data_IF_171303346240
#
_entry.id   IF_171303346240
#
_cell.length_a   1.000
_cell.length_b   1.000
_cell.length_c   1.000
_cell.angle_alpha   90.00
_cell.angle_beta   90.00
_cell.angle_gamma   90.00
#
_symmetry.space_group_name_H-M   'P 1'
#
loop_
_entity.id
_entity.type
_entity.pdbx_description
1 polymer ?
#
# COMPACT_ATOMS: atom_id res chain seq x y z
N UNK A 1 4.53 21.90 17.78
CA UNK A 1 3.28 22.35 18.44
C UNK A 1 2.93 23.98 17.95
N UNK A 2 1.54 23.40 16.99
CA UNK A 2 1.23 24.64 16.32
C UNK A 2 0.01 25.28 16.63
N UNK A 3 -0.18 26.26 17.21
CA UNK A 3 -1.48 27.12 17.21
C UNK A 3 -2.58 27.57 16.24
N UNK A 4 -3.21 27.13 16.75
CA UNK A 4 -4.78 27.27 15.52
C UNK A 4 -4.82 29.27 15.91
N UNK A 5 -4.70 29.74 15.36
CA UNK A 5 -5.41 31.31 15.10
C UNK A 5 -6.70 31.46 14.83
N UNK A 6 -7.64 32.25 15.82
CA UNK A 6 -9.04 32.68 15.76
C UNK A 6 -9.41 33.00 14.31
N UNK A 7 -9.65 32.63 13.75
CA UNK A 7 -10.73 33.49 12.63
C UNK A 7 -12.44 33.34 12.97
N UNK A 8 -12.98 33.99 13.46
CA UNK A 8 -14.61 33.71 13.54
C UNK A 8 -15.56 33.44 12.14
N UNK A 9 -16.32 32.24 12.24
CA UNK A 9 -17.41 32.07 12.02
C UNK A 9 -17.79 32.28 10.45
N UNK A 10 -17.71 30.63 9.84
CA UNK A 10 -18.78 29.99 8.90
C UNK A 10 -18.33 28.32 9.08
N UNK A 11 -19.85 28.19 9.25
CA UNK A 11 -20.27 26.71 9.74
C UNK A 11 -19.61 25.18 9.02
N UNK A 12 -18.28 25.53 8.57
CA UNK A 12 -18.13 24.04 8.39
C UNK A 12 -16.81 23.89 9.15
N UNK A 13 -16.28 23.60 10.54
CA UNK A 13 -15.16 23.49 11.15
C UNK A 13 -14.19 22.32 10.14
N UNK A 14 -13.04 22.85 9.80
CA UNK A 14 -12.04 21.54 8.96
C UNK A 14 -11.41 20.39 9.84
N UNK A 15 -12.08 19.44 9.92
CA UNK A 15 -11.91 18.11 10.29
C UNK A 15 -10.83 17.38 10.55
N UNK A 16 -10.19 18.03 9.30
CA UNK A 16 -8.99 17.53 8.91
C UNK A 16 -8.00 18.33 9.80
N UNK A 17 -7.84 19.50 10.66
CA UNK A 17 -7.20 19.82 11.57
C UNK A 17 -7.35 19.40 13.21
N UNK A 18 -8.45 18.70 13.05
CA UNK A 18 -8.80 17.90 14.91
C UNK A 18 -7.86 17.74 15.11
N UNK A 19 -7.20 17.76 16.55
CA UNK A 19 -6.34 16.84 16.77
C UNK A 19 -6.54 15.30 17.29
N UNK A 20 -6.12 14.29 16.82
CA UNK A 20 -6.12 13.25 17.94
C UNK A 20 -5.97 13.16 19.10
N UNK A 21 -6.98 12.28 19.64
CA UNK A 21 -7.22 11.86 21.29
C UNK A 21 -5.82 11.61 21.63
N UNK A 22 -5.49 11.74 23.03
CA UNK A 22 -3.97 11.64 23.57
C UNK A 22 -3.33 10.44 23.54
N UNK A 23 -4.57 9.37 23.84
CA UNK A 23 -4.44 8.09 24.17
C UNK A 23 -4.54 7.59 22.88
N UNK A 24 -4.57 7.50 22.08
CA UNK A 24 -4.64 7.43 20.36
C UNK A 24 -3.12 7.52 19.57
N UNK A 25 -2.11 8.19 20.25
CA UNK A 25 -1.36 8.83 19.77
C UNK A 25 0.07 8.41 20.52
N UNK A 26 1.20 8.19 20.26
CA UNK A 26 2.39 8.71 20.80
C UNK A 26 2.94 9.67 20.97
N UNK A 27 3.32 10.89 21.35
CA UNK A 27 4.28 11.82 21.27
C UNK A 27 5.39 11.72 21.54
N UNK A 28 6.05 11.90 20.36
CA UNK A 28 7.55 12.18 20.41
C UNK A 28 7.90 13.10 21.39
N UNK A 29 9.37 13.37 21.78
CA UNK A 29 10.14 14.28 22.07
C UNK A 29 10.03 15.55 21.25
N UNK A 30 10.31 15.27 20.03
CA UNK A 30 10.31 16.01 18.70
C UNK A 30 9.30 15.90 18.17
N UNK A 31 9.20 17.13 17.07
CA UNK A 31 7.66 16.90 15.89
C UNK A 31 8.88 16.92 14.82
N UNK A 32 7.98 16.52 13.57
CA UNK A 32 8.85 16.21 12.28
C UNK A 32 7.99 16.96 11.44
N UNK A 33 8.89 17.65 10.94
CA UNK A 33 8.17 18.85 10.36
C UNK A 33 8.19 18.33 8.61
N UNK A 34 9.12 17.44 8.25
CA UNK A 34 9.63 17.08 7.23
C UNK A 34 8.31 15.51 6.80
N UNK A 35 8.12 15.01 8.12
CA UNK A 35 7.50 13.48 7.58
C UNK A 35 6.69 13.42 6.54
N UNK A 36 6.22 12.68 5.91
CA UNK A 36 5.77 12.19 5.19
C UNK A 36 4.31 12.65 4.94
N UNK A 37 3.87 12.45 6.49
CA UNK A 37 2.28 11.99 7.19
C UNK A 37 1.91 13.60 7.18
N UNK A 38 3.04 14.75 7.04
CA UNK A 38 2.94 16.32 7.56
C UNK A 38 2.62 16.89 6.09
N UNK A 39 1.55 17.51 6.43
CA UNK A 39 0.60 18.23 5.26
C UNK A 39 1.51 19.69 5.02
N UNK A 40 1.26 20.05 3.82
CA UNK A 40 1.92 21.18 3.15
C UNK A 40 1.51 22.84 4.18
N UNK A 41 2.19 23.59 4.01
CA UNK A 41 1.76 24.90 4.79
C UNK A 41 0.53 25.48 4.55
N UNK A 42 0.23 25.25 2.99
CA UNK A 42 -1.12 25.72 2.55
C UNK A 42 -2.08 24.87 2.33
N UNK A 43 -2.44 23.33 2.63
CA UNK A 43 -2.88 22.70 2.64
C UNK A 43 -4.58 22.64 2.78
N UNK A 44 -5.44 22.53 2.34
CA UNK A 44 -6.91 23.33 2.21
C UNK A 44 -7.15 24.61 2.62
N UNK A 45 -6.23 25.13 1.77
CA UNK A 45 -6.70 26.81 2.13
C UNK A 45 -7.15 27.38 1.23
N UNK A 46 -8.11 28.02 1.40
CA UNK A 46 -8.80 29.13 0.85
C UNK A 46 -8.09 29.75 -0.85
N UNK A 47 -8.24 29.95 -1.76
CA UNK A 47 -7.44 30.70 -2.96
C UNK A 47 -8.12 32.07 -2.84
N UNK A 48 -6.98 33.04 -2.80
CA UNK A 48 -7.22 34.54 -3.08
C UNK A 48 -7.40 34.41 -4.30
N UNK A 49 -8.53 34.81 -4.82
CA UNK A 49 -9.28 35.15 -6.32
C UNK A 49 -8.92 36.48 -6.58
N UNK A 50 -8.26 37.31 -5.85
CA UNK A 50 -7.47 39.36 -5.99
C UNK A 50 -6.04 38.68 -6.32
N UNK A 51 -5.62 38.03 -5.82
CA UNK A 51 -4.36 37.63 -5.79
C UNK A 51 -3.42 36.21 -6.45
N UNK A 52 -4.70 35.54 -7.03
CA UNK A 52 -4.60 34.10 -7.59
C UNK A 52 -3.79 32.81 -6.59
N UNK A 53 -3.42 33.39 -5.27
CA UNK A 53 -2.81 32.59 -4.16
C UNK A 53 -3.29 31.96 -3.50
N UNK A 54 -3.12 30.56 -2.99
CA UNK A 54 -3.50 29.78 -1.92
C UNK A 54 -3.20 30.55 -0.18
N UNK A 55 -4.06 30.62 0.17
CA UNK A 55 -3.86 31.23 1.61
C UNK A 55 -3.07 29.74 2.59
N UNK A 56 -1.98 30.13 3.32
CA UNK A 56 -1.57 29.40 4.10
C UNK A 56 -2.52 28.94 5.37
N UNK A 57 -2.43 27.66 5.89
CA UNK A 57 -3.24 27.60 6.84
C UNK A 57 -2.16 26.28 7.94
N UNK A 58 -1.35 26.47 7.80
CA UNK A 58 -0.35 25.76 9.08
C UNK A 58 1.23 26.76 8.85
N UNK A 59 1.34 27.60 9.79
CA UNK A 59 2.77 28.05 9.64
C UNK A 59 3.38 27.54 11.07
N UNK A 60 4.67 26.77 11.13
CA UNK A 60 5.42 26.79 11.43
C UNK A 60 6.03 27.52 13.11
N UNK A 61 5.78 27.30 13.84
CA UNK A 61 6.47 27.80 15.45
C UNK A 61 7.74 27.89 15.54
N UNK A 62 8.59 27.19 14.57
CA UNK A 62 10.22 27.34 14.68
C UNK A 62 10.79 27.69 13.40
N UNK A 63 11.61 28.65 13.91
CA UNK A 63 12.37 29.89 12.36
C UNK A 63 12.79 28.67 11.91
N UNK A 64 13.16 29.28 10.26
CA UNK A 64 13.58 28.67 9.51
C UNK A 64 13.10 27.63 9.17
N UNK A 65 11.95 27.06 9.47
CA UNK A 65 11.19 26.32 8.63
C UNK A 65 9.49 26.48 7.56
N UNK A 66 10.03 25.11 6.91
CA UNK A 66 8.96 25.51 5.87
C UNK A 66 8.08 24.22 5.58
N UNK A 67 7.40 24.25 5.48
CA UNK A 67 6.53 23.23 5.19
C UNK A 67 5.76 23.27 3.45
N UNK A 68 6.44 22.19 3.21
CA UNK A 68 6.37 21.78 1.89
C UNK A 68 5.59 20.42 1.87
N UNK A 69 5.58 19.98 -0.06
CA UNK A 69 5.05 18.55 0.50
C UNK A 69 6.05 17.66 0.20
N UNK A 70 6.18 16.57 1.04
CA UNK A 70 7.01 15.47 1.53
C UNK A 70 6.74 14.28 0.55
N UNK A 71 7.73 14.30 -0.17
CA UNK A 71 7.72 12.55 -1.64
C UNK A 71 8.42 11.93 -0.78
N UNK A 72 8.89 11.74 0.98
CA UNK A 72 9.87 10.63 0.78
C UNK A 72 9.94 10.17 2.41
N UNK A 73 9.58 9.20 2.96
CA UNK A 73 10.00 8.78 4.46
C UNK A 73 11.20 9.68 4.87
N UNK A 74 11.17 10.43 6.40
CA UNK A 74 12.04 10.64 6.95
C UNK A 74 12.64 9.83 7.75
N UNK A 75 14.06 9.78 8.66
CA UNK A 75 14.73 8.30 9.45
C UNK A 75 13.13 8.29 10.22
N UNK A 76 12.54 9.69 10.95
CA UNK A 76 11.84 9.32 12.56
C UNK A 76 10.52 8.66 11.34
N UNK A 77 9.98 9.21 10.38
CA UNK A 77 8.91 8.25 9.84
C UNK A 77 9.19 6.21 10.00
N UNK A 78 10.57 6.70 9.48
CA UNK A 78 11.21 4.63 9.48
C UNK A 78 10.90 4.23 10.70
N UNK A 79 11.53 5.10 11.88
CA UNK A 79 11.63 4.68 12.81
C UNK A 79 10.24 4.02 13.53
N UNK A 80 9.34 4.88 13.46
CA UNK A 80 8.50 4.86 14.10
C UNK A 80 7.05 3.51 13.26
N UNK A 81 7.45 3.45 11.54
CA UNK A 81 7.11 2.05 11.09
C UNK A 81 8.00 0.61 11.76
N UNK A 82 9.00 0.78 11.43
CA UNK A 82 10.06 -0.19 12.19
C UNK A 82 9.78 -0.32 14.01
N UNK A 83 9.05 0.31 14.93
CA UNK A 83 8.46 0.50 16.37
C UNK A 83 6.79 -0.51 15.74
N UNK A 84 6.10 0.10 15.34
CA UNK A 84 4.96 -0.20 15.58
C UNK A 84 4.84 -1.81 14.36
N UNK A 85 5.81 -1.73 13.26
CA UNK A 85 5.83 -3.22 12.82
C UNK A 85 6.81 -4.18 13.99
N UNK A 86 7.26 -3.76 15.03
CA UNK A 86 8.20 -4.79 15.56
C UNK A 86 9.63 -5.07 14.71
N UNK A 87 9.93 -4.63 13.76
CA UNK A 87 10.77 -5.04 13.13
C UNK A 87 12.31 -5.01 13.66
N UNK A 88 12.60 -5.41 14.94
CA UNK A 88 13.55 -5.62 15.41
C UNK A 88 13.57 -6.81 16.64
N UNK A 89 12.43 -7.34 17.02
CA UNK A 89 11.96 -8.40 18.32
C UNK A 89 11.79 -9.16 17.82
N UNK A 90 11.25 -9.08 16.38
CA UNK A 90 11.59 -10.64 15.92
C UNK A 90 13.06 -11.03 14.94
N UNK A 91 14.25 -11.45 15.47
CA UNK A 91 14.80 -11.29 15.04
C UNK A 91 15.18 -12.19 13.33
N UNK A 92 14.36 -11.13 12.31
CA UNK A 92 15.06 -11.69 11.03
C UNK A 92 15.94 -10.70 10.72
N UNK A 93 17.38 -11.58 11.05
CA UNK A 93 18.43 -11.40 10.68
C UNK A 93 18.40 -10.79 8.96
N UNK A 94 17.94 -9.30 8.48
CA UNK A 94 18.19 -9.42 6.95
C UNK A 94 19.85 -9.13 6.98
N UNK A 95 20.51 -10.82 7.46
CA UNK A 95 21.82 -10.41 6.52
C UNK A 95 21.52 -10.50 5.27
N UNK A 96 22.56 -9.59 4.59
CA UNK A 96 22.65 -9.74 2.84
C UNK A 96 23.07 -10.74 2.76
N UNK A 97 23.09 -12.02 3.55
CA UNK A 97 23.54 -13.29 2.63
C UNK A 97 22.31 -13.70 1.87
N UNK A 98 21.77 -13.66 1.24
CA UNK A 98 20.75 -14.15 0.28
C UNK A 98 20.14 -14.93 0.47
N UNK A 99 19.25 -15.48 1.39
CA UNK A 99 18.48 -16.78 1.29
C UNK A 99 18.28 -17.21 -0.23
N UNK A 100 19.05 -17.91 -0.70
CA UNK A 100 18.98 -18.68 -1.71
C UNK A 100 17.14 -19.16 -1.39
N UNK A 101 16.15 -18.86 -2.01
CA UNK A 101 15.03 -19.35 -2.32
C UNK A 101 15.48 -20.87 -2.65
N UNK A 102 15.39 -21.88 -2.12
CA UNK A 102 16.20 -22.96 -2.42
C UNK A 102 15.09 -23.91 -3.70
N UNK A 103 13.97 -22.95 -4.24
CA UNK A 103 14.13 -23.36 -5.72
C UNK A 103 13.50 -21.83 -6.44
N UNK A 104 14.35 -21.21 -7.08
CA UNK A 104 14.11 -19.97 -7.69
C UNK A 104 13.00 -20.58 -9.16
N UNK A 105 11.61 -20.55 -8.68
CA UNK A 105 11.11 -21.42 -10.20
C UNK A 105 9.74 -20.52 -10.67
N UNK A 106 9.64 -20.76 -12.13
CA UNK A 106 8.24 -19.63 -12.30
C UNK A 106 7.04 -20.88 -11.62
N UNK A 107 6.53 -20.52 -10.94
CA UNK A 107 5.00 -20.89 -10.24
C UNK A 107 4.18 -21.22 -11.22
N UNK A 108 3.77 -20.21 -12.37
CA UNK A 108 2.70 -19.64 -12.98
C UNK A 108 3.39 -20.63 -14.32
N UNK A 109 2.75 -20.84 -15.31
CA UNK A 109 2.72 -21.58 -16.76
C UNK A 109 3.70 -20.70 -17.42
N UNK A 110 4.78 -20.84 -18.05
CA UNK A 110 5.90 -20.65 -19.05
C UNK A 110 5.33 -19.24 -20.03
N UNK A 111 3.97 -19.84 -21.11
CA UNK A 111 3.36 -18.90 -21.74
C UNK A 111 3.16 -17.61 -21.37
N UNK A 112 2.63 -17.60 -19.97
CA UNK A 112 1.64 -16.71 -19.32
C UNK A 112 3.24 -15.83 -18.87
N UNK A 113 4.18 -16.45 -18.15
CA UNK A 113 5.50 -15.66 -17.25
C UNK A 113 5.82 -14.98 -18.56
N UNK A 114 6.38 -15.69 -20.06
CA UNK A 114 7.09 -15.42 -21.14
C UNK A 114 5.85 -13.98 -21.91
N UNK A 115 4.67 -14.32 -21.76
CA UNK A 115 4.08 -12.91 -21.97
C UNK A 115 4.09 -12.01 -21.56
N UNK A 116 4.37 -12.20 -19.93
CA UNK A 116 3.83 -11.11 -18.67
C UNK A 116 4.88 -10.26 -19.19
N UNK A 117 6.66 -10.92 -19.31
CA UNK A 117 7.96 -10.44 -19.78
C UNK A 117 7.99 -9.71 -20.71
N UNK A 118 7.49 -10.13 -22.10
CA UNK A 118 7.05 -9.39 -23.18
C UNK A 118 6.84 -7.70 -22.93
N UNK A 119 5.42 -8.43 -22.42
CA UNK A 119 4.32 -6.81 -22.39
C UNK A 119 5.01 -5.72 -20.63
N UNK A 120 6.37 -6.17 -20.58
CA UNK A 120 6.86 -5.18 -19.43
C UNK A 120 6.40 -5.14 -17.94
N UNK A 121 5.88 -6.55 -17.99
CA UNK A 121 5.12 -6.63 -16.20
C UNK A 121 6.31 -6.86 -15.42
N UNK A 122 7.36 -7.71 -15.55
CA UNK A 122 8.95 -8.01 -14.40
C UNK A 122 9.01 -6.34 -14.51
N UNK A 123 9.31 -5.07 -15.39
CA UNK A 123 9.87 -4.22 -14.51
C UNK A 123 8.53 -3.18 -14.09
N UNK A 124 7.28 -3.48 -14.17
CA UNK A 124 6.24 -2.44 -13.65
C UNK A 124 6.08 -2.32 -11.95
N UNK A 125 6.03 -0.71 -11.55
CA UNK A 125 6.43 -1.17 -10.10
C UNK A 125 4.63 -2.08 -9.22
N UNK A 126 4.07 -1.85 -10.34
CA UNK A 126 2.58 -2.22 -9.61
C UNK A 126 2.44 -3.45 -9.78
N UNK A 127 2.83 -4.38 -10.48
CA UNK A 127 2.84 -6.30 -11.00
C UNK A 127 4.07 -6.64 -10.29
N UNK A 128 4.87 -5.76 -9.51
CA UNK A 128 6.84 -6.56 -9.09
C UNK A 128 6.36 -7.29 -8.00
N UNK A 129 5.23 -7.04 -6.94
CA UNK A 129 4.83 -8.60 -6.11
C UNK A 129 4.57 -9.88 -6.68
N UNK A 130 3.38 -9.55 -7.64
CA UNK A 130 2.81 -10.76 -8.38
C UNK A 130 4.29 -11.57 -9.34
N UNK A 131 5.02 -10.78 -9.49
CA UNK A 131 6.08 -11.34 -10.63
C UNK A 131 7.17 -12.19 -9.84
N UNK A 132 7.14 -11.76 -8.30
CA UNK A 132 8.11 -12.05 -7.47
C UNK A 132 7.21 -13.48 -6.94
N UNK A 133 6.20 -13.37 -6.87
CA UNK A 133 5.44 -14.46 -6.30
C UNK A 133 5.13 -15.85 -7.63
N UNK A 134 4.64 -15.33 -9.14
CA UNK A 134 4.31 -16.57 -10.33
C UNK A 134 5.10 -16.41 -11.23
N UNK A 135 6.58 -15.69 -11.23
CA UNK A 135 6.77 -15.36 -12.55
C UNK A 135 8.69 -15.40 -11.88
N UNK A 136 8.98 -15.45 -11.27
CA UNK A 136 10.36 -15.16 -9.88
C UNK A 136 11.36 -15.34 -11.00
N UNK A 137 11.39 -16.71 -11.49
CA UNK A 137 12.63 -17.19 -12.80
C UNK A 137 12.65 -15.94 -14.18
N UNK A 138 11.52 -16.05 -14.64
CA UNK A 138 11.61 -15.30 -15.80
C UNK A 138 11.81 -13.95 -15.60
N UNK A 139 11.20 -13.17 -14.77
CA UNK A 139 11.26 -12.06 -14.28
C UNK A 139 12.94 -11.44 -13.77
N UNK A 140 13.59 -12.49 -13.29
CA UNK A 140 15.25 -12.76 -13.22
C UNK A 140 14.55 -11.94 -11.37
N UNK A 141 14.05 -11.85 -10.71
CA UNK A 141 13.67 -11.84 -9.20
C UNK A 141 14.01 -12.64 -8.25
N UNK A 142 14.35 -13.78 -8.53
CA UNK A 142 15.10 -14.72 -7.80
C UNK A 142 15.51 -14.55 -6.42
N UNK A 143 16.14 -12.98 -6.14
CA UNK A 143 16.75 -12.68 -5.20
C UNK A 143 16.05 -11.74 -4.09
N UNK A 144 14.67 -12.03 -4.70
CA UNK A 144 13.80 -11.10 -3.68
C UNK A 144 12.73 -12.21 -3.06
N UNK A 145 12.84 -12.05 -1.81
CA UNK A 145 11.95 -12.59 -0.93
C UNK A 145 10.37 -12.73 -1.34
N UNK A 146 9.82 -13.30 -1.48
CA UNK A 146 8.55 -13.47 -1.22
C UNK A 146 7.98 -12.82 0.12
N UNK A 147 7.15 -11.89 0.25
CA UNK A 147 6.50 -11.27 1.45
C UNK A 147 5.56 -12.48 1.66
N UNK A 148 5.56 -13.48 2.14
CA UNK A 148 4.63 -14.04 2.41
C UNK A 148 3.91 -13.36 3.24
N UNK A 149 2.73 -12.90 3.37
CA UNK A 149 2.03 -12.54 4.38
C UNK A 149 1.92 -13.62 5.28
N UNK A 150 2.46 -13.59 6.45
CA UNK A 150 2.56 -14.81 7.65
C UNK A 150 1.51 -14.41 8.44
N UNK A 151 -0.43 -14.36 7.36
CA UNK A 151 -1.05 -15.05 8.25
C UNK A 151 -1.62 -16.34 8.81
N UNK A 152 -0.19 -16.43 10.24
CA UNK A 152 -0.79 -17.31 11.04
C UNK A 152 -2.31 -17.17 11.54
N UNK A 153 -2.27 -18.04 10.91
CA UNK A 153 -3.86 -18.31 11.15
C UNK A 153 -5.34 -19.19 10.46
N UNK A 154 -4.40 -19.05 8.98
CA UNK A 154 -6.00 -19.98 8.24
C UNK A 154 -5.03 -21.46 8.09
N UNK A 155 -5.31 -22.11 9.01
CA UNK A 155 -5.10 -23.55 8.54
C UNK A 155 -5.49 -23.87 7.00
N UNK A 156 -4.51 -24.86 6.04
CA UNK A 156 -4.77 -25.23 5.69
C UNK A 156 -5.62 -26.50 5.16
N UNK A 157 -6.93 -26.01 4.81
CA UNK A 157 -7.70 -26.83 4.12
C UNK A 157 -7.53 -26.65 2.36
N UNK A 158 -6.92 -27.69 2.00
CA UNK A 158 -7.21 -28.59 0.52
C UNK A 158 -7.72 -28.26 -0.08
N UNK A 159 -7.57 -27.58 -1.11
CA UNK A 159 -8.11 -27.60 -2.86
C UNK A 159 -9.92 -28.24 -2.28
N UNK A 160 -10.58 -27.78 -2.28
CA UNK A 160 -12.04 -27.95 -1.98
C UNK A 160 -12.80 -27.50 -3.13
N UNK A 161 -12.63 -27.80 -4.39
CA UNK A 161 -13.28 -28.08 -5.33
C UNK A 161 -14.59 -27.55 -4.73
N UNK A 162 -15.24 -26.07 -4.99
CA UNK A 162 -16.13 -25.94 -4.26
C UNK A 162 -17.13 -27.37 -4.89
N UNK A 163 -18.21 -27.70 -3.82
CA UNK A 163 -19.26 -28.97 -4.62
C UNK A 163 -20.12 -28.36 -5.13
N UNK A 164 -20.51 -27.05 -5.27
CA UNK A 164 -21.32 -26.24 -5.82
C UNK A 164 -20.41 -25.21 -6.79
N UNK A 165 -21.00 -25.34 -8.39
CA UNK A 165 -19.82 -23.87 -9.11
C UNK A 165 -21.19 -23.12 -9.20
N UNK A 166 -21.17 -21.82 -8.04
CA UNK A 166 -22.12 -20.86 -8.47
C UNK A 166 -20.96 -19.54 -8.30
N UNK A 167 -21.28 -18.54 -8.74
CA UNK A 167 -21.16 -17.13 -8.46
C UNK A 167 -21.59 -16.47 -7.38
N UNK A 168 -20.66 -15.83 -6.35
CA UNK A 168 -20.80 -15.54 -4.82
C UNK A 168 -21.77 -13.64 -5.60
N UNK A 169 -21.02 -13.14 -6.09
CA UNK A 169 -21.43 -11.73 -6.60
C UNK A 169 -21.95 -11.44 -7.82
N UNK A 170 -23.21 -10.84 -7.40
CA UNK A 170 -24.62 -11.09 -8.02
C UNK A 170 -23.94 -10.03 -9.47
N UNK A 171 -22.80 -9.49 -9.92
CA UNK A 171 -21.98 -8.74 -10.93
C UNK A 171 -20.83 -9.31 -11.58
N UNK A 172 -20.70 -10.86 -11.19
CA UNK A 172 -19.57 -11.53 -12.10
C UNK A 172 -19.29 -11.05 -13.18
N UNK A 173 -20.81 -11.27 -14.23
CA UNK A 173 -20.76 -10.60 -15.37
C UNK A 173 -20.34 -9.41 -16.27
N UNK A 174 -20.58 -8.53 -15.32
CA UNK A 174 -19.79 -7.13 -15.58
C UNK A 174 -17.95 -7.10 -15.06
N UNK A 175 -17.53 -8.17 -14.12
CA UNK A 175 -16.45 -7.99 -14.09
C UNK A 175 -15.43 -8.63 -14.75
N UNK A 176 -16.10 -10.30 -15.10
CA UNK A 176 -15.43 -10.78 -16.30
C UNK A 176 -15.56 -10.09 -17.74
N UNK A 177 -16.20 -9.13 -18.29
CA UNK A 177 -15.78 -8.30 -19.09
C UNK A 177 -15.17 -7.52 -19.14
N UNK A 178 -14.60 -6.38 -17.71
CA UNK A 178 -13.74 -6.15 -17.66
C UNK A 178 -12.21 -6.52 -16.82
N UNK A 179 -12.10 -7.93 -17.62
CA UNK A 179 -10.89 -8.92 -17.60
C UNK A 179 -10.74 -9.27 -15.61
N UNK A 180 -11.59 -9.57 -14.74
CA UNK A 180 -11.88 -9.67 -13.71
C UNK A 180 -11.32 -11.30 -13.97
N UNK A 181 -11.34 -12.20 -14.82
CA UNK A 181 -11.69 -13.85 -14.76
C UNK A 181 -9.67 -13.49 -15.64
N UNK A 182 -9.47 -13.04 -16.32
CA UNK A 182 -8.48 -13.13 -16.63
C UNK A 182 -7.16 -12.08 -16.56
N UNK A 183 -7.49 -11.27 -15.60
CA UNK A 183 -6.32 -10.30 -14.92
C UNK A 183 -5.81 -11.32 -13.96
N UNK A 184 -4.45 -11.48 -13.61
CA UNK A 184 -3.81 -12.32 -12.61
C UNK A 184 -4.08 -11.62 -11.04
N UNK A 185 -4.31 -10.05 -10.89
CA UNK A 185 -4.44 -9.68 -10.07
C UNK A 185 -5.65 -10.28 -9.33
N UNK A 186 -6.66 -10.31 -9.78
CA UNK A 186 -7.87 -10.96 -8.99
C UNK A 186 -7.89 -12.57 -8.59
N UNK A 187 -6.75 -13.32 -9.38
CA UNK A 187 -6.27 -15.17 -8.65
C UNK A 187 -7.10 -15.28 -7.56
N UNK A 188 -6.59 -14.81 -6.73
CA UNK A 188 -7.08 -15.01 -5.52
C UNK A 188 -9.18 -15.29 -4.60
N UNK A 189 -9.60 -14.56 -5.61
CA UNK A 189 -10.77 -13.53 -5.27
C UNK A 189 -11.47 -14.14 -6.07
N UNK A 190 -11.27 -14.59 -7.54
CA UNK A 190 -12.05 -15.14 -8.74
C UNK A 190 -12.56 -16.43 -8.14
N UNK A 191 -12.31 -16.77 -7.89
CA UNK A 191 -12.45 -18.66 -6.82
C UNK A 191 -13.11 -18.77 -5.86
N UNK A 192 -13.11 -17.22 -5.24
CA UNK A 192 -13.97 -17.12 -4.67
C UNK A 192 -15.43 -16.42 -3.92
N UNK A 193 -15.73 -15.23 -5.53
CA UNK A 193 -16.71 -14.46 -5.62
C UNK A 193 -17.18 -14.75 -7.39
N UNK A 194 -16.72 -15.67 -8.14
CA UNK A 194 -17.26 -15.26 -8.93
C UNK A 194 -16.74 -16.88 -10.10
N UNK A 195 -16.60 -18.05 -9.48
CA UNK A 195 -16.14 -19.14 -9.91
C UNK A 195 -16.76 -19.76 -11.24
N UNK A 196 -18.13 -19.74 -11.16
CA UNK A 196 -18.85 -20.24 -12.53
C UNK A 196 -19.11 -19.39 -13.50
N UNK A 197 -18.83 -17.96 -13.66
CA UNK A 197 -18.46 -16.68 -14.40
C UNK A 197 -17.07 -16.95 -15.24
N UNK A 198 -16.18 -17.17 -14.55
CA UNK A 198 -14.82 -17.35 -14.69
C UNK A 198 -14.34 -19.08 -15.18
N UNK A 199 -15.16 -19.52 -15.04
CA UNK A 199 -14.78 -21.07 -15.77
C UNK A 199 -13.83 -21.83 -14.81
N UNK A 200 -14.16 -21.47 -13.57
CA UNK A 200 -12.56 -21.87 -12.59
C UNK A 200 -13.43 -23.38 -11.55
N UNK A 201 -14.54 -23.51 -11.96
CA UNK A 201 -15.32 -24.56 -12.16
C UNK A 201 -16.53 -25.13 -13.33
#
# INVERSE_FOLDING_TARGET
MLRGGHIKYETNFPVNFDKLQQSLVEFPDSYDYKSIMHYDGYAFGKVDTSRQVRLATMIPLKPGIRLEDNMKFTATDIEKLNRLGQCGTRGGQFNNQGVVATTCKDVATATSCEGNRRRGMCKNPFYKQMMIKSCQKTCRLCSYTRMIDEDEDLILNTTKKPVKCEDKHPRCDVYSQNGFCSLPFYDDVRYQLCAKTCNLC
#
